data_IF_836530305924
#
_entry.id   IF_836530305924
#
_cell.length_a   1.000
_cell.length_b   1.000
_cell.length_c   1.000
_cell.angle_alpha   90.00
_cell.angle_beta   90.00
_cell.angle_gamma   90.00
#
_symmetry.space_group_name_H-M   'P 1'
#
loop_
_entity.id
_entity.type
_entity.pdbx_description
1 polymer ?
#
# COMPACT_ATOMS: atom_id res chain seq x y z
N UNK A 1 -13.45 -4.57 13.70
CA UNK A 1 -13.65 -3.53 12.54
C UNK A 1 -12.04 -3.16 12.74
N UNK A 2 -11.55 -2.54 11.91
CA UNK A 2 -10.41 -2.06 11.47
C UNK A 2 -10.48 -0.45 11.35
N UNK A 3 -10.31 0.15 12.74
CA UNK A 3 -10.47 1.60 12.37
C UNK A 3 -9.25 2.34 11.64
N UNK A 4 -8.72 1.95 11.07
CA UNK A 4 -7.08 2.14 10.26
C UNK A 4 -7.97 2.12 9.02
N UNK A 5 -8.47 1.43 8.71
CA UNK A 5 -9.06 0.71 7.02
C UNK A 5 -10.59 1.67 6.97
N UNK A 6 -11.59 2.30 8.46
CA UNK A 6 -12.30 2.84 8.08
C UNK A 6 -11.86 4.37 7.82
N UNK A 7 -10.65 4.71 8.33
CA UNK A 7 -10.28 6.19 8.41
C UNK A 7 -10.03 6.35 6.65
N UNK A 8 -9.07 5.57 6.11
CA UNK A 8 -8.89 5.12 4.63
C UNK A 8 -9.92 5.23 3.66
N UNK A 9 -10.77 4.26 4.10
CA UNK A 9 -11.86 4.53 2.91
C UNK A 9 -12.63 5.45 3.27
N UNK A 10 -12.93 6.17 4.22
CA UNK A 10 -13.91 7.53 4.25
C UNK A 10 -12.67 8.81 3.52
N UNK A 11 -11.29 8.66 4.39
CA UNK A 11 -10.66 9.77 3.35
C UNK A 11 -10.54 9.80 2.47
N UNK A 12 -10.60 8.72 1.50
CA UNK A 12 -10.38 8.75 -0.35
C UNK A 12 -11.84 8.00 -0.56
N UNK A 13 -12.65 8.42 -0.11
CA UNK A 13 -14.13 8.09 -0.37
C UNK A 13 -13.62 6.54 -1.70
N UNK A 14 -13.63 5.50 -0.77
CA UNK A 14 -13.20 3.96 -2.11
C UNK A 14 -14.37 3.69 -1.71
N UNK A 15 -14.64 2.55 -2.87
CA UNK A 15 -15.89 2.08 -2.59
C UNK A 15 -15.74 0.97 -3.76
N UNK A 16 -16.19 -0.12 -3.57
CA UNK A 16 -16.38 -1.56 -4.70
C UNK A 16 -16.55 -1.28 -5.74
N UNK A 17 -17.00 -0.20 -6.18
CA UNK A 17 -17.58 0.32 -7.92
C UNK A 17 -16.03 0.65 -8.40
N UNK A 18 -14.95 1.05 -7.64
CA UNK A 18 -14.30 1.64 -8.76
C UNK A 18 -12.99 0.43 -9.15
N UNK A 19 -12.12 0.88 -9.90
CA UNK A 19 -11.41 -0.06 -10.81
C UNK A 19 -10.07 -0.58 -10.37
N UNK A 20 -9.50 -1.55 -10.26
CA UNK A 20 -8.39 -2.40 -9.84
C UNK A 20 -7.39 -1.12 -9.92
N UNK A 21 -7.60 -0.40 -10.90
CA UNK A 21 -6.64 0.46 -10.74
C UNK A 21 -6.54 1.52 -10.74
N UNK A 22 -7.86 2.16 -9.93
CA UNK A 22 -8.30 3.28 -9.39
C UNK A 22 -7.92 2.76 -7.58
N UNK A 23 -8.00 1.37 -7.34
CA UNK A 23 -7.53 1.04 -6.29
C UNK A 23 -6.44 0.59 -5.66
N UNK A 24 -5.52 0.66 -6.52
CA UNK A 24 -4.29 0.60 -6.86
C UNK A 24 -3.27 1.47 -6.26
N UNK A 25 -3.59 2.57 -6.78
CA UNK A 25 -3.10 3.93 -6.03
C UNK A 25 -2.67 4.25 -4.85
N UNK A 26 -4.10 3.46 -3.81
CA UNK A 26 -3.73 3.46 -2.57
C UNK A 26 -3.30 2.62 -1.83
N UNK A 27 -3.06 1.44 -2.18
CA UNK A 27 -2.25 0.31 -2.30
C UNK A 27 -0.89 1.02 -1.04
N UNK A 28 0.06 1.92 -1.32
CA UNK A 28 0.79 2.56 -0.47
C UNK A 28 0.52 2.85 0.77
N UNK A 29 -0.87 4.17 1.00
CA UNK A 29 -1.76 4.47 2.28
C UNK A 29 -1.82 2.81 3.46
N UNK A 30 -2.52 1.90 2.55
CA UNK A 30 -2.44 0.91 3.49
C UNK A 30 -1.54 0.07 4.16
N UNK A 31 -0.17 0.10 3.20
CA UNK A 31 1.11 -0.77 3.74
C UNK A 31 1.57 0.24 4.92
N UNK A 32 1.56 1.49 4.22
CA UNK A 32 2.42 2.64 5.59
C UNK A 32 1.77 2.41 7.18
N UNK A 33 0.36 1.99 6.74
CA UNK A 33 -0.03 2.30 8.40
C UNK A 33 -0.94 0.83 8.61
N UNK A 34 -0.04 -0.15 7.72
CA UNK A 34 -0.20 -1.69 8.80
C UNK A 34 0.88 -2.51 8.31
N UNK A 35 1.41 -1.70 9.29
CA UNK A 35 3.01 -2.82 9.57
C UNK A 35 2.51 -4.25 10.49
N UNK A 36 1.58 -4.43 10.68
CA UNK A 36 1.62 -6.01 11.51
C UNK A 36 1.05 -6.84 10.48
N UNK A 37 1.37 -7.78 10.52
CA UNK A 37 0.00 -8.70 9.73
C UNK A 37 -1.38 -9.03 10.25
N UNK A 38 -1.36 -9.20 11.69
CA UNK A 38 -2.45 -9.51 12.19
C UNK A 38 -3.49 -7.70 11.75
N UNK A 39 -2.88 -6.84 11.88
CA UNK A 39 -3.62 -5.90 11.37
C UNK A 39 -4.12 -5.67 9.92
N UNK A 40 -3.02 -6.39 9.62
CA UNK A 40 -3.49 -6.44 7.46
C UNK A 40 -4.60 -7.32 7.46
N UNK A 41 -4.72 -8.61 8.10
CA UNK A 41 -5.52 -9.40 8.17
C UNK A 41 -6.71 -9.23 8.58
N UNK A 42 -7.05 -8.18 9.62
CA UNK A 42 -8.16 -7.36 10.30
C UNK A 42 -8.86 -6.51 9.39
N UNK A 43 -7.86 -5.70 8.80
CA UNK A 43 -8.63 -4.95 7.57
C UNK A 43 -8.86 -5.55 6.54
N UNK A 44 -8.06 -6.62 5.97
CA UNK A 44 -8.53 -7.60 4.89
C UNK A 44 -10.20 -7.76 5.15
N UNK A 45 -10.34 -8.31 6.39
CA UNK A 45 -11.61 -8.66 6.77
C UNK A 45 -12.33 -7.60 6.76
N UNK A 46 -12.28 -6.56 7.31
CA UNK A 46 -12.86 -5.15 7.47
C UNK A 46 -13.66 -4.76 5.52
N UNK A 47 -12.60 -4.30 5.05
CA UNK A 47 -12.35 -4.35 3.85
C UNK A 47 -13.84 -5.12 2.72
N UNK A 48 -13.64 -6.64 2.92
CA UNK A 48 -14.63 -7.88 2.46
C UNK A 48 -15.90 -7.53 3.63
N UNK A 49 -16.05 -7.70 4.45
CA UNK A 49 -17.35 -8.04 5.62
C UNK A 49 -18.08 -6.93 5.86
N UNK A 50 -17.06 -5.92 5.91
CA UNK A 50 -17.45 -4.73 6.55
C UNK A 50 -18.26 -3.78 4.99
N UNK A 51 -16.88 -3.44 4.57
CA UNK A 51 -17.02 -2.65 2.77
C UNK A 51 -17.66 -3.19 1.66
N UNK A 52 -17.61 -4.61 1.48
CA UNK A 52 -18.30 -5.75 0.93
C UNK A 52 -17.47 -5.22 -0.80
N UNK A 53 -15.86 -4.94 -0.55
CA UNK A 53 -14.77 -5.26 -1.54
C UNK A 53 -14.73 -6.49 -1.91
N UNK A 54 -14.55 -6.96 -3.08
CA UNK A 54 -14.04 -8.17 -3.50
C UNK A 54 -12.75 -8.61 -3.18
N UNK A 55 -12.55 -10.08 -3.35
CA UNK A 55 -11.57 -10.73 -2.80
C UNK A 55 -10.40 -10.31 -3.76
N UNK A 56 -10.56 -10.00 -4.79
CA UNK A 56 -9.42 -9.65 -5.46
C UNK A 56 -9.33 -7.95 -5.31
N UNK A 57 -10.37 -7.24 -5.74
CA UNK A 57 -9.89 -5.48 -5.08
C UNK A 57 -8.97 -5.91 -3.31
N UNK A 58 -9.38 -6.12 -2.72
CA UNK A 58 -8.86 -6.42 -1.17
C UNK A 58 -7.47 -6.89 -1.60
N UNK A 59 -7.10 -7.92 -3.00
CA UNK A 59 -5.95 -8.15 -2.58
C UNK A 59 -4.78 -7.10 -3.15
N UNK A 60 -4.90 -6.30 -4.18
CA UNK A 60 -4.72 -4.84 -4.50
C UNK A 60 -4.49 -3.97 -3.48
N UNK A 61 -5.53 -4.15 -2.43
CA UNK A 61 -5.37 -2.73 -1.26
C UNK A 61 -4.52 -3.27 -0.73
N UNK A 62 -4.43 -4.20 0.09
CA UNK A 62 -3.79 -5.18 0.93
C UNK A 62 -2.94 -6.52 0.45
N UNK A 63 -1.86 -5.94 -0.20
CA UNK A 63 -1.21 -7.51 -0.72
C UNK A 63 -0.86 -9.04 0.38
N UNK A 64 -0.98 -9.75 -0.08
CA UNK A 64 -1.00 -10.45 1.21
C UNK A 64 0.72 -11.26 1.06
N UNK A 65 1.31 -10.59 1.95
CA UNK A 65 2.77 -11.06 2.42
C UNK A 65 3.20 -12.69 3.02
N UNK A 66 2.25 -13.67 2.56
CA UNK A 66 2.49 -14.81 2.86
C UNK A 66 3.63 -15.43 2.33
N UNK A 67 4.78 -15.21 3.16
CA UNK A 67 6.21 -16.01 3.07
C UNK A 67 6.30 -16.71 1.36
N UNK A 68 7.54 -15.70 1.00
CA UNK A 68 8.62 -16.19 -0.04
C UNK A 68 7.62 -17.12 -0.95
N UNK A 69 6.54 -16.68 -1.59
CA UNK A 69 6.77 -16.71 -3.38
C UNK A 69 6.37 -14.73 -3.48
N UNK A 70 7.10 -14.83 -4.68
CA UNK A 70 7.74 -13.64 -5.03
C UNK A 70 6.45 -13.81 -6.69
N UNK A 71 5.47 -13.02 -5.82
CA UNK A 71 3.96 -12.45 -6.49
C UNK A 71 4.44 -11.28 -7.02
N UNK A 72 5.20 -11.37 -8.34
CA UNK A 72 5.06 -9.80 -9.26
C UNK A 72 4.08 -9.06 -9.30
N UNK A 73 3.98 -8.44 -7.87
CA UNK A 73 2.53 -7.17 -7.75
C UNK A 73 3.41 -6.37 -9.06
N UNK A 74 3.10 -5.99 -10.68
CA UNK A 74 3.27 -5.07 -11.32
C UNK A 74 2.10 -4.21 -10.67
N UNK A 75 2.96 -3.16 -10.30
CA UNK A 75 2.46 -1.82 -9.94
C UNK A 75 2.58 -0.62 -11.14
N UNK A 76 1.80 -0.72 -11.85
CA UNK A 76 1.31 -0.12 -12.60
C UNK A 76 1.59 1.54 -12.37
N UNK A 77 2.86 1.79 -11.88
CA UNK A 77 2.99 3.30 -11.64
C UNK A 77 3.37 3.81 -13.66
N UNK A 78 2.84 5.03 -13.63
CA UNK A 78 1.90 5.43 -14.85
C UNK A 78 3.55 6.16 -15.21
N UNK A 79 4.56 5.52 -15.53
CA UNK A 79 5.91 6.30 -16.57
C UNK A 79 6.47 5.16 -17.05
N UNK A 80 5.98 4.76 -18.17
CA UNK A 80 7.32 3.95 -19.23
C UNK A 80 7.26 2.62 -18.76
N UNK A 81 6.79 1.63 -19.52
CA UNK A 81 7.19 0.22 -19.61
C UNK A 81 8.57 0.17 -19.25
N UNK A 82 8.90 -0.11 -17.49
CA UNK A 82 9.62 -0.85 -17.16
C UNK A 82 9.58 -2.23 -16.21
N UNK A 83 9.55 -3.26 -17.10
CA UNK A 83 9.29 -4.41 -16.46
C UNK A 83 11.01 -4.56 -15.83
N UNK A 84 11.01 -4.11 -14.22
CA UNK A 84 12.35 -3.90 -13.36
C UNK A 84 11.69 -5.51 -12.87
N UNK A 85 12.64 -6.88 -13.90
CA UNK A 85 12.83 -7.97 -13.11
C UNK A 85 13.68 -8.27 -11.79
N UNK A 86 13.11 -6.93 -11.10
CA UNK A 86 13.62 -6.87 -9.44
C UNK A 86 12.25 -7.17 -8.81
N UNK A 87 13.04 -8.55 -8.11
CA UNK A 87 12.52 -9.64 -6.31
C UNK A 87 12.94 -8.02 -5.65
N UNK A 88 12.04 -7.29 -5.23
CA UNK A 88 11.94 -5.83 -4.48
C UNK A 88 11.40 -7.02 -2.75
N UNK A 89 13.08 -6.33 -2.51
CA UNK A 89 13.44 -6.65 -0.90
C UNK A 89 12.92 -5.38 -0.82
N UNK A 90 11.82 -5.63 -0.38
CA UNK A 90 10.89 -4.16 1.12
C UNK A 90 11.52 -4.71 2.13
N UNK A 91 12.94 -3.84 2.42
CA UNK A 91 13.68 -4.10 3.75
C UNK A 91 13.08 -2.53 4.00
N UNK A 92 12.16 -2.53 5.54
CA UNK A 92 11.81 -1.37 5.91
C UNK A 92 13.13 -1.10 6.64
N UNK A 93 13.89 0.15 5.62
CA UNK A 93 14.95 0.59 6.41
C UNK A 93 14.64 1.96 7.53
N UNK A 94 14.21 1.53 8.67
CA UNK A 94 14.25 2.24 9.97
C UNK A 94 15.34 3.45 9.26
N UNK A 95 14.37 4.82 8.59
CA UNK A 95 15.06 5.77 8.62
C UNK A 95 16.45 6.22 9.23
N UNK A 96 17.65 6.27 8.75
CA UNK A 96 18.49 7.01 9.22
C UNK A 96 18.15 8.62 9.07
N UNK A 97 18.27 8.82 10.62
CA UNK A 97 18.06 10.30 11.13
C UNK A 97 18.49 11.46 10.21
N UNK A 98 19.80 11.46 9.58
CA UNK A 98 20.64 12.11 8.47
C UNK A 98 19.35 13.19 7.23
N UNK A 99 18.94 12.66 7.01
CA UNK A 99 17.75 13.38 5.83
C UNK A 99 17.27 14.82 6.37
N UNK A 100 17.34 15.12 7.16
CA UNK A 100 17.10 16.37 7.39
C UNK A 100 18.32 17.91 7.06
N UNK A 101 19.26 17.77 7.61
CA UNK A 101 20.30 18.43 7.01
C UNK A 101 20.61 18.95 5.81
N UNK A 102 20.23 18.10 4.45
CA UNK A 102 20.37 18.53 3.27
C UNK A 102 19.50 18.93 2.78
N UNK A 103 18.73 19.33 2.74
CA UNK A 103 17.12 20.20 2.47
C UNK A 103 17.62 21.71 2.98
N UNK A 104 18.34 21.97 3.66
CA UNK A 104 18.79 23.45 4.16
C UNK A 104 19.39 24.11 3.46
N UNK A 105 20.80 23.43 2.99
CA UNK A 105 21.16 24.18 1.80
C UNK A 105 21.23 24.75 0.25
N UNK A 106 20.21 24.17 -0.02
CA UNK A 106 19.64 24.36 -1.63
C UNK A 106 18.86 25.43 -1.57
N UNK A 107 18.60 25.97 -0.53
CA UNK A 107 17.57 27.37 -0.23
C UNK A 107 18.36 28.32 -0.57
N UNK A 108 19.95 28.62 0.35
CA UNK A 108 20.07 29.62 0.69
C UNK A 108 21.57 30.05 -1.03
N UNK A 109 21.38 29.38 -2.41
CA UNK A 109 22.47 29.62 -3.33
C UNK A 109 21.48 30.25 -4.01
#
# INVERSE_FOLDING_TARGET
MSAITIKIVEKYNLTPKMSLSELSQHTTEFLSNLIDNIKRNQARRCLRDGFKFSSEQVSILIPNQRSGKNKTINMYLGTSSAIVEGSCRIAIISFPKSLEEEIIREIAK
#
